data_IF_808947989845
#
_entry.id   IF_808947989845
#
_cell.length_a   1.000
_cell.length_b   1.000
_cell.length_c   1.000
_cell.angle_alpha   90.00
_cell.angle_beta   90.00
_cell.angle_gamma   90.00
#
_symmetry.space_group_name_H-M   'P 1'
#
loop_
_entity.id
_entity.type
_entity.pdbx_description
1 polymer ?
#
# COMPACT_ATOMS: atom_id res chain seq x y z
N UNK A 1 -2.42 10.54 1.80
CA UNK A 1 -3.06 9.23 3.03
C UNK A 1 -3.92 8.53 1.81
N UNK A 2 -3.96 7.17 1.72
CA UNK A 2 -4.73 7.05 0.29
C UNK A 2 -6.15 6.37 1.25
N UNK A 3 -7.37 6.71 1.07
CA UNK A 3 -8.31 5.95 1.50
C UNK A 3 -8.85 4.77 0.30
N UNK A 4 -9.12 3.76 1.21
CA UNK A 4 -9.56 2.63 0.63
C UNK A 4 -10.68 2.34 0.88
N UNK A 5 -11.49 2.33 0.41
CA UNK A 5 -13.44 1.96 0.31
C UNK A 5 -13.33 0.27 -0.21
N UNK A 6 -13.87 -0.55 0.69
CA UNK A 6 -13.31 -1.76 1.18
C UNK A 6 -15.40 -2.17 1.07
N UNK A 7 -15.93 -2.69 -0.14
CA UNK A 7 -17.23 -3.12 -0.03
C UNK A 7 -17.29 -4.35 0.43
N UNK A 8 -18.86 -4.44 1.43
CA UNK A 8 -19.94 -5.38 1.63
C UNK A 8 -20.15 -5.80 0.47
N UNK A 9 -21.50 -7.19 1.13
CA UNK A 9 -21.69 -7.85 -0.28
C UNK A 9 -23.28 -7.27 -0.24
N UNK A 10 -23.45 -6.39 0.61
CA UNK A 10 -24.58 -5.63 0.81
C UNK A 10 -24.88 -4.49 -0.55
N UNK A 11 -23.78 -3.77 -0.27
CA UNK A 11 -23.49 -2.82 -1.13
C UNK A 11 -23.51 -2.86 -2.67
N UNK A 12 -23.04 -4.23 -3.08
CA UNK A 12 -22.55 -4.32 -4.34
C UNK A 12 -23.64 -4.96 -4.65
N UNK A 13 -24.74 -5.79 -3.60
CA UNK A 13 -25.90 -6.23 -4.13
C UNK A 13 -27.28 -5.32 -4.54
N UNK A 14 -27.06 -4.50 -3.45
CA UNK A 14 -27.89 -3.03 -3.49
C UNK A 14 -27.99 -2.35 -5.04
N UNK A 15 -26.33 -2.08 -5.28
CA UNK A 15 -26.03 -1.50 -6.90
C UNK A 15 -26.37 -1.92 -7.58
N UNK A 16 -25.53 -3.19 -7.89
CA UNK A 16 -26.12 -4.52 -9.14
C UNK A 16 -27.89 -4.51 -9.33
N UNK A 17 -28.65 -4.51 -7.97
CA UNK A 17 -30.12 -4.87 -8.43
C UNK A 17 -31.27 -3.61 -8.04
N UNK A 18 -30.16 -2.48 -7.91
CA UNK A 18 -31.08 -1.41 -7.70
C UNK A 18 -32.09 -1.38 -6.33
N UNK A 19 -32.02 -1.86 -5.40
CA UNK A 19 -32.59 -2.33 -3.94
C UNK A 19 -32.74 -0.59 -3.11
N UNK A 20 -34.25 -0.62 -3.23
CA UNK A 20 -34.98 0.66 -2.80
C UNK A 20 -35.06 0.44 -1.25
N UNK A 21 -34.66 1.41 -0.21
CA UNK A 21 -34.35 2.53 -0.43
C UNK A 21 -32.86 3.16 -0.49
N UNK A 22 -32.35 2.20 -0.73
CA UNK A 22 -30.73 2.61 -0.70
C UNK A 22 -30.13 2.71 -1.97
N UNK A 23 -30.28 2.14 -2.92
CA UNK A 23 -29.84 2.49 -3.98
C UNK A 23 -29.64 4.00 -4.67
N UNK A 24 -29.98 4.44 -4.55
CA UNK A 24 -29.69 6.23 -5.01
C UNK A 24 -29.01 6.84 -4.60
N UNK A 25 -28.84 6.93 -3.07
CA UNK A 25 -27.60 7.54 -2.28
C UNK A 25 -26.29 6.30 -2.38
N UNK A 26 -26.16 4.69 -2.68
CA UNK A 26 -24.96 4.52 -3.05
C UNK A 26 -24.39 4.52 -4.42
N UNK A 27 -25.68 5.00 -5.91
CA UNK A 27 -25.03 5.16 -7.06
C UNK A 27 -24.69 6.03 -7.08
N UNK A 28 -25.08 7.60 -6.42
CA UNK A 28 -24.59 8.83 -6.39
C UNK A 28 -23.15 8.59 -5.82
N UNK A 29 -22.93 8.07 -4.41
CA UNK A 29 -21.63 8.13 -3.38
C UNK A 29 -20.88 7.32 -4.49
N UNK A 30 -21.13 6.29 -5.13
CA UNK A 30 -19.92 5.35 -6.02
C UNK A 30 -19.59 6.28 -7.06
N UNK A 31 -20.67 6.57 -7.60
CA UNK A 31 -20.07 7.69 -8.93
C UNK A 31 -18.58 8.72 -8.23
N UNK A 32 -19.50 9.03 -7.11
CA UNK A 32 -18.60 10.36 -6.52
C UNK A 32 -17.49 9.82 -6.33
N UNK A 33 -17.00 8.69 -5.66
CA UNK A 33 -15.83 8.03 -5.31
C UNK A 33 -15.08 7.86 -6.95
N UNK A 34 -15.80 7.34 -7.81
CA UNK A 34 -14.89 6.98 -8.95
C UNK A 34 -14.51 8.27 -9.85
N UNK A 35 -15.20 9.40 -9.46
CA UNK A 35 -15.28 10.20 -10.45
C UNK A 35 -13.78 11.15 -9.39
N UNK A 36 -13.81 10.70 -7.63
CA UNK A 36 -12.51 11.08 -7.46
C UNK A 36 -11.37 10.48 -7.23
N UNK A 37 -11.18 9.34 -8.29
CA UNK A 37 -10.33 8.29 -8.47
C UNK A 37 -9.78 7.37 -6.78
N UNK A 38 -10.58 7.10 -5.96
CA UNK A 38 -10.54 6.56 -4.69
C UNK A 38 -10.64 5.10 -4.67
N UNK A 39 -9.17 4.36 -4.11
CA UNK A 39 -8.85 2.89 -4.44
C UNK A 39 -10.22 1.75 -4.18
N UNK A 40 -11.45 1.88 -5.32
CA UNK A 40 -12.48 0.81 -4.46
C UNK A 40 -12.03 -0.71 -4.62
N UNK A 41 -12.33 -1.75 -3.81
CA UNK A 41 -12.32 -2.74 -3.36
C UNK A 41 -13.47 -3.76 -2.86
N UNK A 42 -13.14 -5.06 -3.63
CA UNK A 42 -14.30 -6.33 -2.59
C UNK A 42 -13.23 -7.41 -2.17
N UNK A 43 -13.28 -7.72 -1.41
CA UNK A 43 -12.73 -9.06 -0.81
C UNK A 43 -12.96 -10.36 -1.28
N UNK A 44 -12.21 -10.59 -1.82
CA UNK A 44 -11.90 -12.07 -2.26
C UNK A 44 -12.62 -13.29 -1.62
N UNK A 45 -12.44 -13.63 -0.50
CA UNK A 45 -12.94 -13.98 0.32
C UNK A 45 -14.97 -14.17 0.34
N UNK A 46 -15.51 -12.98 -0.12
CA UNK A 46 -16.81 -12.57 -0.16
C UNK A 46 -17.29 -13.13 -1.04
N UNK A 47 -15.98 -13.54 -2.47
CA UNK A 47 -16.46 -13.69 -4.15
C UNK A 47 -17.89 -15.04 -4.03
N UNK A 48 -17.97 -16.13 -3.54
CA UNK A 48 -18.67 -17.32 -2.86
C UNK A 48 -19.65 -16.50 -2.85
N UNK A 49 -19.78 -16.01 -1.59
CA UNK A 49 -21.46 -15.54 -0.52
C UNK A 49 -21.97 -14.94 -1.73
N UNK A 50 -21.60 -13.51 -2.40
CA UNK A 50 -21.81 -12.38 -3.31
C UNK A 50 -22.34 -13.33 -4.47
N UNK A 51 -21.90 -14.08 -5.33
CA UNK A 51 -22.40 -14.91 -6.61
C UNK A 51 -23.40 -15.51 -5.96
N UNK A 52 -23.45 -16.50 -4.71
CA UNK A 52 -24.73 -17.13 -3.96
C UNK A 52 -25.59 -16.13 -4.27
N UNK A 53 -25.71 -15.09 -3.20
CA UNK A 53 -27.06 -14.38 -2.88
C UNK A 53 -27.25 -13.69 -4.14
N UNK A 54 -26.27 -13.55 -4.96
CA UNK A 54 -27.07 -12.62 -6.29
C UNK A 54 -27.57 -13.13 -7.17
N UNK A 55 -27.34 -14.47 -7.34
CA UNK A 55 -28.10 -15.69 -8.48
C UNK A 55 -29.18 -15.85 -7.71
N UNK A 56 -29.25 -16.44 -6.27
CA UNK A 56 -30.72 -16.67 -5.28
C UNK A 56 -31.61 -15.20 -5.95
N UNK A 57 -31.13 -14.06 -5.88
CA UNK A 57 -32.01 -12.93 -5.75
C UNK A 57 -32.35 -12.54 -7.21
N UNK A 58 -31.61 -12.72 -8.67
CA UNK A 58 -32.01 -12.29 -9.48
C UNK A 58 -33.11 -13.69 -9.73
N UNK A 59 -33.02 -14.86 -9.50
CA UNK A 59 -34.09 -16.14 -9.53
C UNK A 59 -35.52 -15.48 -8.56
N UNK A 60 -35.60 -15.32 -7.94
CA UNK A 60 -36.64 -14.42 -7.02
C UNK A 60 -37.04 -13.34 -8.08
N UNK A 61 -36.60 -12.28 -8.20
CA UNK A 61 -37.06 -11.61 -9.33
C UNK A 61 -38.06 -11.83 -10.41
N UNK A 62 -36.87 -12.71 -11.20
CA UNK A 62 -37.51 -13.58 -12.82
C UNK A 62 -38.73 -14.46 -12.35
N UNK A 63 -38.49 -15.10 -11.22
CA UNK A 63 -39.99 -15.73 -10.94
C UNK A 63 -41.14 -14.59 -10.33
N UNK A 64 -40.88 -13.92 -9.78
CA UNK A 64 -42.12 -12.49 -9.78
C UNK A 64 -42.22 -11.91 -10.94
N UNK A 65 -41.29 -12.18 -12.00
CA UNK A 65 -41.56 -10.93 -13.21
C UNK A 65 -41.23 -9.76 -13.35
N UNK A 66 -40.57 -9.55 -12.63
CA UNK A 66 -39.44 -7.79 -12.10
C UNK A 66 -38.37 -8.25 -13.06
N UNK A 67 -37.82 -9.18 -13.68
CA UNK A 67 -36.69 -9.37 -14.81
C UNK A 67 -37.13 -10.07 -15.67
N UNK A 68 -36.94 -10.43 -16.91
CA UNK A 68 -36.81 -10.92 -18.10
C UNK A 68 -35.72 -10.92 -18.68
N UNK A 69 -35.12 -12.15 -18.87
CA UNK A 69 -34.01 -12.53 -19.51
C UNK A 69 -34.38 -13.95 -20.34
N UNK A 70 -33.42 -14.15 -20.99
CA UNK A 70 -33.15 -15.69 -21.93
C UNK A 70 -31.76 -16.32 -21.14
N UNK A 71 -30.94 -15.73 -20.52
CA UNK A 71 -30.24 -16.76 -19.55
C UNK A 71 -30.70 -16.98 -18.14
N UNK A 72 -30.23 -18.21 -18.01
CA UNK A 72 -30.24 -18.99 -16.76
C UNK A 72 -29.73 -17.87 -15.68
N UNK A 73 -30.61 -17.77 -14.41
CA UNK A 73 -30.26 -16.50 -13.26
C UNK A 73 -28.88 -16.54 -12.94
N UNK A 74 -28.01 -17.77 -12.70
CA UNK A 74 -26.91 -18.16 -12.67
C UNK A 74 -25.63 -17.05 -13.39
N UNK A 75 -26.02 -17.10 -14.50
CA UNK A 75 -25.29 -16.70 -15.97
C UNK A 75 -25.43 -15.63 -15.96
N UNK A 76 -26.26 -14.79 -15.68
CA UNK A 76 -27.12 -13.15 -15.56
C UNK A 76 -26.45 -12.54 -14.23
N UNK A 77 -26.31 -13.63 -13.37
CA UNK A 77 -25.44 -12.70 -12.29
C UNK A 77 -24.21 -12.87 -12.08
N UNK A 78 -23.42 -13.62 -13.02
CA UNK A 78 -21.98 -13.96 -13.72
C UNK A 78 -21.49 -12.61 -14.44
N UNK A 79 -22.80 -12.46 -15.28
CA UNK A 79 -22.46 -11.39 -16.18
C UNK A 79 -21.91 -10.19 -15.60
N UNK A 80 -23.40 -9.89 -14.81
CA UNK A 80 -23.12 -8.76 -14.15
C UNK A 80 -22.40 -8.26 -12.98
N UNK A 81 -21.80 -9.63 -12.20
CA UNK A 81 -20.97 -9.83 -11.29
C UNK A 81 -19.50 -8.90 -12.12
N UNK A 82 -18.97 -9.93 -13.46
CA UNK A 82 -17.67 -9.61 -13.68
C UNK A 82 -18.09 -7.99 -14.11
N UNK A 83 -18.99 -7.69 -14.87
CA UNK A 83 -18.76 -6.11 -15.64
C UNK A 83 -18.83 -4.98 -14.36
N UNK A 84 -18.84 -5.45 -12.77
CA UNK A 84 -19.02 -4.84 -11.36
C UNK A 84 -17.58 -4.99 -11.15
N UNK A 85 -17.30 -6.01 -11.50
CA UNK A 85 -15.47 -6.01 -10.73
C UNK A 85 -14.93 -5.54 -11.72
N UNK A 86 -14.92 -5.29 -12.98
CA UNK A 86 -13.88 -4.75 -13.82
C UNK A 86 -14.12 -2.91 -13.61
N UNK A 87 -14.95 -2.73 -12.90
CA UNK A 87 -14.75 -0.86 -12.15
C UNK A 87 -13.98 -0.72 -11.16
N UNK A 88 -13.97 -2.14 -10.14
CA UNK A 88 -12.97 -2.30 -8.57
C UNK A 88 -12.20 -3.13 -8.90
N UNK A 89 -11.21 -3.04 -7.81
CA UNK A 89 -10.39 -3.80 -7.35
C UNK A 89 -10.87 -5.41 -6.46
N UNK A 90 -9.81 -6.41 -6.66
CA UNK A 90 -10.15 -7.30 -5.87
C UNK A 90 -8.88 -7.42 -4.52
N UNK A 91 -9.53 -7.15 -3.43
CA UNK A 91 -8.52 -7.29 -1.97
C UNK A 91 -8.28 -8.46 -1.97
N UNK A 92 -7.02 -9.19 -1.88
CA UNK A 92 -6.36 -10.20 -1.71
C UNK A 92 -6.61 -11.08 -0.31
N UNK A 93 -7.12 -12.20 0.08
CA UNK A 93 -7.31 -12.99 1.63
C UNK A 93 -6.39 -13.71 2.02
N UNK A 94 -5.31 -13.48 2.98
CA UNK A 94 -4.18 -14.74 2.56
C UNK A 94 -4.96 -15.83 3.62
N UNK A 95 -4.04 -16.92 3.29
CA UNK A 95 -4.84 -17.96 4.33
C UNK A 95 -4.13 -18.16 5.66
N UNK A 96 -3.36 -16.97 6.03
CA UNK A 96 -3.07 -16.54 7.39
C UNK A 96 -4.62 -15.88 8.11
N UNK A 97 -5.24 -15.11 7.10
CA UNK A 97 -6.45 -14.49 7.78
C UNK A 97 -7.41 -15.51 8.68
N UNK A 98 -7.38 -16.58 7.83
CA UNK A 98 -8.48 -17.85 8.37
C UNK A 98 -8.22 -17.90 9.90
N UNK A 99 -6.47 -18.16 10.23
CA UNK A 99 -6.21 -18.80 11.42
C UNK A 99 -6.06 -17.55 12.72
N UNK A 100 -6.35 -16.18 11.90
CA UNK A 100 -6.38 -15.01 13.10
C UNK A 100 -7.92 -14.54 13.43
N UNK A 101 -9.19 -15.79 13.04
CA UNK A 101 -10.14 -15.86 13.60
C UNK A 101 -10.24 -16.32 14.84
N UNK A 102 -10.96 -16.19 15.69
CA UNK A 102 -11.59 -17.29 17.02
C UNK A 102 -12.64 -17.90 16.08
N UNK A 103 -12.36 -19.62 16.73
CA UNK A 103 -13.31 -20.28 16.17
C UNK A 103 -14.91 -19.73 16.64
N UNK A 104 -14.69 -19.43 17.40
CA UNK A 104 -16.35 -19.22 18.22
C UNK A 104 -16.96 -17.61 17.77
N UNK A 105 -15.82 -16.91 17.04
CA UNK A 105 -16.92 -15.88 16.27
C UNK A 105 -17.95 -15.21 15.58
N UNK A 106 -18.55 -14.32 16.17
CA UNK A 106 -20.09 -14.50 15.73
C UNK A 106 -20.39 -14.23 14.17
N UNK A 107 -19.57 -13.75 13.53
CA UNK A 107 -19.83 -13.63 11.92
C UNK A 107 -18.49 -13.52 11.34
N UNK A 108 -18.15 -14.81 11.10
CA UNK A 108 -16.59 -15.00 10.27
C UNK A 108 -16.55 -14.69 8.70
N UNK A 109 -17.65 -14.34 8.27
CA UNK A 109 -17.15 -13.20 6.79
C UNK A 109 -17.07 -11.87 7.32
N UNK A 110 -17.25 -10.75 7.69
CA UNK A 110 -17.23 -10.19 8.82
C UNK A 110 -16.07 -10.05 8.54
N UNK A 111 -15.55 -10.63 9.46
CA UNK A 111 -13.91 -10.97 10.45
C UNK A 111 -13.04 -10.83 9.00
N UNK A 112 -13.47 -11.87 8.27
CA UNK A 112 -12.50 -11.90 6.53
C UNK A 112 -12.50 -10.82 5.98
N UNK A 113 -13.83 -10.21 5.74
CA UNK A 113 -14.01 -8.82 5.24
C UNK A 113 -12.77 -8.02 5.87
N UNK A 114 -13.00 -7.74 7.17
CA UNK A 114 -12.18 -6.34 7.78
C UNK A 114 -10.61 -7.29 7.56
N UNK A 115 -9.99 -8.36 7.78
CA UNK A 115 -8.55 -8.56 7.43
C UNK A 115 -8.40 -8.49 6.18
N UNK A 116 -8.95 -8.41 4.93
CA UNK A 116 -8.34 -8.33 4.27
C UNK A 116 -8.05 -6.58 3.72
N UNK A 117 -8.18 -5.44 4.57
CA UNK A 117 -7.74 -4.57 4.43
C UNK A 117 -6.56 -4.56 5.39
N UNK A 118 -5.98 -5.64 5.86
CA UNK A 118 -4.56 -5.35 6.09
C UNK A 118 -3.34 -5.55 5.04
N UNK A 119 -3.86 -5.80 3.46
CA UNK A 119 -3.05 -6.21 2.26
C UNK A 119 -2.80 -4.69 1.37
N UNK A 120 -4.22 -4.21 2.12
CA UNK A 120 -4.53 -2.53 1.39
C UNK A 120 -3.44 -1.56 1.82
N UNK A 121 -2.98 -0.74 0.66
CA UNK A 121 -1.86 0.69 1.60
C UNK A 121 -2.58 1.67 1.95
N UNK A 122 -2.43 2.20 2.97
CA UNK A 122 -3.27 3.55 3.70
C UNK A 122 -4.75 2.96 4.90
N UNK A 123 -5.25 3.87 5.10
CA UNK A 123 -6.19 3.66 5.86
C UNK A 123 -7.31 3.20 5.22
N UNK A 124 -8.33 2.17 5.50
CA UNK A 124 -9.37 1.19 4.85
C UNK A 124 -10.44 1.83 6.05
N UNK A 125 -12.31 1.49 5.00
CA UNK A 125 -12.79 2.00 5.29
C UNK A 125 -14.05 1.00 4.90
N UNK A 126 -14.93 0.62 5.40
CA UNK A 126 -15.77 -0.33 5.20
C UNK A 126 -16.94 -0.09 4.73
N UNK A 127 -17.15 -0.12 3.59
CA UNK A 127 -19.09 0.18 3.11
C UNK A 127 -19.83 -0.89 3.64
N UNK A 128 -20.99 -0.60 4.45
CA UNK A 128 -21.78 -1.71 5.02
C UNK A 128 -22.93 -0.85 5.24
N UNK A 129 -24.46 -1.85 4.96
CA UNK A 129 -25.03 -1.29 6.05
C UNK A 129 -25.85 -1.80 7.17
N UNK A 130 -24.71 -2.97 7.19
CA UNK A 130 -24.97 -3.82 8.62
C UNK A 130 -24.47 -3.01 9.75
N UNK A 131 -25.58 -2.49 10.59
CA UNK A 131 -25.07 -2.14 11.86
C UNK A 131 -24.67 -2.85 12.87
N UNK A 132 -24.49 -4.33 12.98
CA UNK A 132 -23.92 -5.52 13.64
C UNK A 132 -22.83 -5.93 12.83
N UNK A 133 -22.40 -5.16 12.35
CA UNK A 133 -21.37 -5.32 11.30
C UNK A 133 -19.78 -5.95 12.47
N UNK A 134 -19.28 -7.16 12.29
CA UNK A 134 -18.29 -7.66 13.47
C UNK A 134 -17.11 -7.70 12.79
N UNK A 135 -16.25 -6.65 12.98
CA UNK A 135 -14.49 -6.69 12.08
C UNK A 135 -13.90 -7.67 13.39
N UNK A 136 -13.08 -8.28 12.39
CA UNK A 136 -12.17 -8.86 13.16
C UNK A 136 -10.58 -7.63 13.82
N UNK A 137 -10.53 -6.72 13.10
CA UNK A 137 -9.39 -5.42 12.98
C UNK A 137 -10.31 -3.98 13.98
N UNK A 138 -10.35 -4.04 15.16
CA UNK A 138 -11.45 -3.06 15.68
C UNK A 138 -10.79 -1.79 15.63
N UNK A 139 -10.02 -1.71 14.98
CA UNK A 139 -9.80 -0.09 14.20
C UNK A 139 -9.97 0.14 13.41
N UNK A 140 -10.95 -0.27 12.55
CA UNK A 140 -11.21 -0.58 11.16
C UNK A 140 -12.53 0.65 11.35
N UNK A 141 -12.32 1.53 10.46
CA UNK A 141 -13.75 2.41 10.42
C UNK A 141 -14.77 1.79 9.08
N UNK A 142 -15.72 1.79 10.04
CA UNK A 142 -17.08 0.85 8.98
C UNK A 142 -18.46 1.79 8.99
N UNK A 143 -19.35 1.81 7.65
CA UNK A 143 -20.58 1.78 8.25
C UNK A 143 -21.60 1.99 6.66
N UNK A 144 -22.28 2.86 6.61
CA UNK A 144 -22.96 3.08 5.96
C UNK A 144 -22.46 4.18 4.69
N UNK A 145 -23.63 5.15 3.72
CA UNK A 145 -23.11 5.91 3.14
C UNK A 145 -23.01 7.21 3.48
N UNK A 146 -23.83 7.33 4.64
CA UNK A 146 -23.51 8.52 5.41
C UNK A 146 -22.32 9.05 6.32
N UNK A 147 -21.62 7.46 7.26
CA UNK A 147 -20.67 7.24 7.80
C UNK A 147 -19.35 7.41 6.68
N UNK A 148 -19.43 6.71 5.99
CA UNK A 148 -18.23 6.82 4.81
C UNK A 148 -18.16 8.45 4.24
N UNK A 149 -18.82 9.43 3.91
CA UNK A 149 -18.91 10.64 3.77
C UNK A 149 -18.28 11.38 4.53
N UNK A 150 -18.78 11.39 5.63
CA UNK A 150 -18.16 11.73 6.75
C UNK A 150 -16.76 11.50 6.91
N UNK A 151 -16.71 10.24 7.39
CA UNK A 151 -14.82 9.97 7.09
C UNK A 151 -14.31 10.27 6.16
N UNK A 152 -14.66 10.45 4.91
CA UNK A 152 -13.83 10.88 3.86
C UNK A 152 -13.49 12.47 4.21
N UNK A 153 -14.65 13.23 4.14
CA UNK A 153 -14.41 14.34 4.78
C UNK A 153 -13.71 15.15 5.93
N UNK A 154 -13.46 13.90 7.21
CA UNK A 154 -12.51 14.26 8.35
C UNK A 154 -11.40 13.57 8.17
N UNK A 155 -10.91 12.65 7.02
CA UNK A 155 -9.70 12.35 6.67
C UNK A 155 -8.91 13.47 5.57
N UNK A 156 -9.66 13.71 4.94
CA UNK A 156 -9.08 15.08 3.90
C UNK A 156 -8.00 16.22 4.55
N UNK A 157 -9.10 16.37 6.03
CA UNK A 157 -7.94 17.33 7.09
C UNK A 157 -7.01 17.16 7.72
N UNK A 158 -6.58 15.42 7.68
CA UNK A 158 -5.36 14.46 7.71
C UNK A 158 -4.29 14.69 7.93
N UNK A 159 -2.90 14.68 8.63
CA UNK A 159 -1.55 14.73 8.74
C UNK A 159 -1.26 14.30 7.27
N UNK A 160 -0.71 15.68 6.96
CA UNK A 160 0.21 15.20 5.78
C UNK A 160 2.09 14.72 6.23
N UNK A 161 2.23 13.68 5.78
CA UNK A 161 3.89 12.61 5.92
C UNK A 161 4.56 13.78 5.35
N UNK A 162 5.72 14.17 6.06
CA UNK A 162 6.90 14.97 5.65
C UNK A 162 7.48 14.20 4.17
N UNK A 163 7.67 12.77 4.38
CA UNK A 163 8.32 11.62 2.98
C UNK A 163 7.26 11.22 3.15
N UNK A 164 6.43 10.42 1.83
CA UNK A 164 5.31 9.46 1.85
C UNK A 164 6.02 8.28 0.58
N UNK A 165 6.78 6.95 1.57
CA UNK A 165 7.80 6.19 1.29
C UNK A 165 6.85 5.16 0.36
N UNK A 166 5.65 5.25 1.01
CA UNK A 166 4.35 4.24 0.53
C UNK A 166 3.95 4.71 -0.86
N UNK A 167 3.67 5.84 -1.55
CA UNK A 167 3.27 6.37 -2.54
C UNK A 167 4.47 6.20 -3.48
N UNK A 168 5.55 6.73 -2.79
CA UNK A 168 6.97 6.16 -4.12
C UNK A 168 6.92 4.88 -4.29
N UNK A 169 6.89 4.34 -3.26
CA UNK A 169 7.18 2.42 -3.89
C UNK A 169 6.03 1.87 -4.26
N UNK A 170 4.31 2.47 -4.09
CA UNK A 170 3.63 2.13 -5.09
C UNK A 170 3.99 2.37 -6.99
N UNK A 171 4.45 3.57 -7.07
CA UNK A 171 5.00 3.51 -8.88
C UNK A 171 5.52 2.69 -8.75
N UNK A 172 6.51 2.01 -8.02
CA UNK A 172 7.85 0.99 -8.69
C UNK A 172 7.60 -0.57 -8.14
N UNK A 173 6.18 -0.97 -7.57
CA UNK A 173 6.07 -2.37 -6.89
C UNK A 173 6.19 -2.98 -7.42
N UNK A 174 6.01 -3.29 -8.76
CA UNK A 174 6.00 -4.54 -9.62
C UNK A 174 7.73 -5.06 -9.76
N UNK A 175 8.66 -3.77 -10.04
CA UNK A 175 10.03 -4.15 -9.85
C UNK A 175 10.29 -4.36 -8.98
N UNK A 176 10.32 -3.52 -7.88
CA UNK A 176 10.67 -4.25 -6.39
C UNK A 176 10.56 -5.32 -6.50
N UNK A 177 9.51 -5.83 -6.70
CA UNK A 177 8.89 -7.10 -6.14
C UNK A 177 9.22 -8.72 -6.75
N UNK A 178 9.59 -7.85 -8.11
CA UNK A 178 10.40 -8.96 -9.11
C UNK A 178 11.87 -8.98 -8.41
N UNK A 179 12.54 -7.91 -8.02
CA UNK A 179 13.74 -7.67 -7.43
C UNK A 179 14.12 -8.85 -6.03
N UNK A 180 13.01 -8.79 -5.78
CA UNK A 180 13.41 -9.66 -4.44
C UNK A 180 12.44 -10.95 -4.63
N UNK A 181 11.98 -11.45 -5.48
CA UNK A 181 11.71 -12.90 -5.48
C UNK A 181 12.70 -13.07 -6.84
N UNK A 182 14.02 -12.74 -7.10
CA UNK A 182 14.67 -13.29 -8.09
C UNK A 182 15.81 -13.56 -6.97
N UNK A 183 16.05 -12.55 -5.95
CA UNK A 183 17.32 -12.73 -5.03
C UNK A 183 16.45 -14.15 -4.30
N UNK A 184 15.83 -13.82 -3.75
CA UNK A 184 15.21 -15.30 -3.03
C UNK A 184 15.43 -16.58 -3.92
N UNK A 185 15.34 -16.38 -5.04
CA UNK A 185 15.08 -17.73 -6.00
C UNK A 185 16.76 -18.37 -6.00
N UNK A 186 17.44 -17.49 -6.29
CA UNK A 186 18.93 -18.23 -6.07
C UNK A 186 19.45 -18.05 -4.59
N UNK A 187 19.10 -17.32 -3.47
CA UNK A 187 19.48 -17.74 -2.40
C UNK A 187 21.05 -17.00 -2.17
N UNK A 188 21.49 -15.81 -2.66
CA UNK A 188 22.38 -15.82 -3.03
C UNK A 188 22.29 -14.28 -1.75
N UNK A 189 22.79 -13.78 -0.25
CA UNK A 189 21.77 -12.91 0.37
C UNK A 189 23.25 -11.82 0.47
N UNK A 190 24.81 -12.63 0.22
CA UNK A 190 25.83 -11.63 0.66
C UNK A 190 26.44 -11.86 -0.74
N UNK A 191 26.97 -10.71 -1.01
CA UNK A 191 28.09 -10.36 -2.27
C UNK A 191 26.72 -10.86 -3.54
N UNK A 192 25.89 -11.02 -3.74
CA UNK A 192 24.85 -11.38 -4.26
C UNK A 192 25.24 -10.68 -6.30
N UNK A 193 24.58 -11.25 -7.16
CA UNK A 193 24.90 -10.74 -8.14
C UNK A 193 24.45 -9.00 -8.36
N UNK A 194 23.10 -8.91 -7.91
CA UNK A 194 22.54 -7.08 -7.63
C UNK A 194 23.91 -6.53 -8.01
N UNK A 195 24.60 -7.21 -7.23
CA UNK A 195 25.36 -5.50 -5.88
C UNK A 195 26.75 -5.73 -7.10
N UNK A 196 27.26 -6.36 -8.36
CA UNK A 196 28.21 -6.23 -8.88
C UNK A 196 26.93 -5.38 -10.28
N UNK A 197 25.94 -5.49 -10.58
CA UNK A 197 24.88 -5.16 -11.22
C UNK A 197 24.83 -3.21 -10.69
N UNK A 198 24.35 -3.23 -9.38
CA UNK A 198 24.26 -2.11 -8.78
C UNK A 198 25.85 -0.79 -9.21
N UNK A 199 27.26 -1.81 -9.07
CA UNK A 199 28.18 -1.32 -9.08
C UNK A 199 28.52 -0.23 -10.84
N UNK A 200 27.94 -1.47 -11.14
CA UNK A 200 28.61 -0.96 -12.69
C UNK A 200 27.54 -0.03 -13.19
N UNK A 201 25.98 -0.19 -12.91
CA UNK A 201 24.90 1.24 -13.23
C UNK A 201 25.51 2.36 -12.10
N UNK A 202 25.87 2.47 -11.11
CA UNK A 202 26.37 3.30 -10.53
C UNK A 202 27.62 4.07 -11.01
N UNK A 203 28.65 3.61 -11.59
CA UNK A 203 29.82 4.18 -11.86
C UNK A 203 29.72 4.79 -12.75
N UNK A 204 28.52 4.41 -14.34
CA UNK A 204 28.08 4.76 -15.25
C UNK A 204 27.37 5.95 -14.91
N UNK A 205 26.41 6.14 -14.30
CA UNK A 205 25.57 6.83 -13.74
C UNK A 205 25.90 8.47 -13.73
N UNK A 206 27.21 8.08 -12.44
CA UNK A 206 28.34 9.26 -12.24
C UNK A 206 29.14 9.75 -13.13
N UNK A 207 29.51 8.75 -13.91
CA UNK A 207 30.68 8.94 -14.80
C UNK A 207 32.28 8.48 -14.15
N UNK A 208 32.02 7.53 -13.07
CA UNK A 208 33.38 7.33 -13.22
C UNK A 208 33.81 5.66 -13.39
N UNK A 209 35.33 5.47 -12.76
CA UNK A 209 35.51 4.18 -13.44
C UNK A 209 35.03 3.13 -12.50
N UNK A 210 34.91 3.47 -11.35
CA UNK A 210 34.74 1.84 -10.06
C UNK A 210 33.80 2.85 -9.76
N UNK A 211 33.06 2.01 -8.78
CA UNK A 211 31.73 2.02 -7.69
C UNK A 211 31.86 1.01 -6.84
N UNK A 212 31.89 0.98 -5.37
CA UNK A 212 31.96 0.19 -4.21
C UNK A 212 30.81 -0.09 -3.28
N UNK A 213 30.00 -0.58 -3.13
CA UNK A 213 28.55 -1.19 -2.49
C UNK A 213 29.17 -1.02 -1.63
N UNK A 214 28.57 -0.57 0.19
CA UNK A 214 28.58 -0.43 1.63
C UNK A 214 27.46 -0.49 2.18
N UNK A 215 27.66 -0.35 3.34
CA UNK A 215 25.90 -0.76 4.00
C UNK A 215 25.71 0.75 4.37
N UNK A 216 26.05 1.65 4.29
CA UNK A 216 25.74 3.14 4.75
C UNK A 216 26.97 4.08 4.15
N UNK A 217 26.56 5.65 4.03
CA UNK A 217 27.00 6.65 3.68
C UNK A 217 28.26 6.83 4.92
N UNK A 218 27.80 6.22 6.52
CA UNK A 218 28.86 6.50 7.04
C UNK A 218 30.37 6.20 6.70
N UNK A 219 30.02 4.32 6.26
CA UNK A 219 30.87 3.26 5.32
C UNK A 219 31.93 3.88 4.66
N UNK A 220 31.02 4.17 3.49
CA UNK A 220 31.23 5.17 2.47
C UNK A 220 32.43 6.15 2.88
N UNK A 221 32.35 6.95 3.56
CA UNK A 221 33.15 8.03 3.79
C UNK A 221 34.76 7.53 4.79
N UNK A 222 34.07 6.56 5.84
CA UNK A 222 35.29 6.03 6.55
C UNK A 222 36.02 5.04 5.50
N UNK A 223 35.69 4.21 4.82
CA UNK A 223 36.60 3.22 3.80
C UNK A 223 37.39 3.86 2.99
N UNK A 224 36.70 5.19 2.32
CA UNK A 224 37.49 6.24 1.50
C UNK A 224 38.66 6.82 2.37
N UNK A 225 38.54 7.20 3.55
CA UNK A 225 39.68 8.04 4.41
C UNK A 225 40.56 6.51 4.96
N UNK A 226 39.95 5.35 5.05
CA UNK A 226 40.95 4.37 5.05
C UNK A 226 41.92 4.31 4.20
N UNK A 227 41.16 4.26 2.79
CA UNK A 227 42.40 4.07 2.07
C UNK A 227 43.21 4.44 1.56
N UNK A 228 42.95 5.95 1.69
CA UNK A 228 43.59 7.25 1.69
C UNK A 228 45.01 7.14 2.89
N UNK A 229 44.90 5.95 3.58
CA UNK A 229 45.85 6.21 4.99
C UNK A 229 45.46 7.14 5.90
N UNK A 230 44.42 7.78 6.27
CA UNK A 230 44.14 8.97 7.27
C UNK A 230 44.11 8.02 8.80
N UNK A 231 44.78 8.94 9.40
CA UNK A 231 44.69 8.16 10.72
C UNK A 231 45.40 9.33 12.12
N UNK A 232 46.02 9.08 13.33
CA UNK A 232 46.30 9.70 14.39
C UNK A 232 47.46 10.50 13.72
N UNK A 233 47.11 11.97 14.12
CA UNK A 233 48.22 12.94 13.83
C UNK A 233 47.68 13.89 12.06
N UNK A 234 46.50 12.92 11.41
CA UNK A 234 46.09 14.16 10.19
C UNK A 234 45.01 15.00 10.71
N UNK A 235 45.02 15.75 9.64
CA UNK A 235 43.73 17.06 9.80
C UNK A 235 43.45 16.78 8.88
N UNK A 236 41.95 16.38 9.21
CA UNK A 236 41.21 16.82 7.74
C UNK A 236 39.90 17.70 7.90
N UNK A 237 39.99 18.58 6.86
CA UNK A 237 39.23 20.03 6.94
C UNK A 237 37.28 19.62 6.19
N UNK A 238 36.74 19.79 7.15
CA UNK A 238 35.37 19.81 6.98
C UNK A 238 34.26 20.73 7.49
N UNK A 239 33.40 21.24 7.58
CA UNK A 239 32.35 22.24 7.85
C UNK A 239 31.56 21.82 8.83
N UNK A 240 31.20 22.60 9.83
CA UNK A 240 30.17 21.67 11.17
C UNK A 240 28.42 22.04 10.49
N UNK A 241 28.52 22.58 9.59
CA UNK A 241 27.20 22.09 9.14
C UNK A 241 27.00 21.43 8.22
N UNK A 242 27.03 20.09 8.77
CA UNK A 242 26.68 18.94 7.64
C UNK A 242 26.07 17.85 8.33
N UNK A 243 25.82 16.95 8.70
CA UNK A 243 25.32 15.61 8.76
C UNK A 243 26.21 15.19 9.65
N UNK A 244 26.37 14.37 10.91
CA UNK A 244 27.64 14.27 11.93
C UNK A 244 28.49 13.30 11.21
N UNK A 245 27.92 12.39 10.72
CA UNK A 245 28.45 11.46 9.88
C UNK A 245 29.83 11.80 9.35
N UNK A 246 29.83 12.75 8.80
CA UNK A 246 30.99 13.57 8.27
C UNK A 246 31.95 13.79 9.49
N UNK A 247 31.87 14.29 10.48
CA UNK A 247 32.75 14.84 11.20
C UNK A 247 33.43 13.49 12.21
N UNK A 248 32.45 12.59 12.44
CA UNK A 248 32.49 11.61 13.35
C UNK A 248 33.51 10.85 12.88
N UNK A 249 33.59 10.46 11.46
CA UNK A 249 34.61 9.08 10.93
C UNK A 249 35.68 9.58 11.17
N UNK A 250 36.22 10.86 11.11
CA UNK A 250 37.49 11.84 10.81
C UNK A 250 38.29 11.13 12.40
N UNK A 251 37.09 11.15 13.36
CA UNK A 251 37.51 11.80 14.97
C UNK A 251 37.55 9.81 14.98
N UNK A 252 36.82 9.14 14.21
CA UNK A 252 36.82 7.70 14.37
C UNK A 252 38.31 6.98 14.05
N UNK A 253 38.41 7.36 13.32
CA UNK A 253 39.75 7.19 12.40
C UNK A 253 41.40 7.55 13.33
N UNK A 254 41.06 8.47 14.78
CA UNK A 254 41.96 9.25 15.51
C UNK A 254 42.50 10.88 14.77
N UNK A 255 41.79 10.54 13.64
CA UNK A 255 42.50 12.19 12.89
C UNK A 255 41.66 13.59 13.45
N UNK A 256 42.21 14.40 13.40
CA UNK A 256 41.64 15.94 13.87
C UNK A 256 40.79 16.38 12.88
N UNK A 257 39.07 16.81 13.01
CA UNK A 257 38.15 17.58 12.18
C UNK A 257 38.94 18.91 12.39
N UNK A 258 38.87 19.38 11.11
CA UNK A 258 39.31 21.17 11.39
C UNK A 258 38.18 21.62 10.57
N UNK A 259 37.34 22.67 11.45
CA UNK A 259 36.49 23.37 11.17
C UNK A 259 36.33 24.36 10.19
N UNK A 260 36.32 24.58 8.73
CA UNK A 260 35.80 25.66 8.30
C UNK A 260 34.32 25.89 8.12
N UNK A 261 34.29 27.20 7.52
CA UNK A 261 32.57 27.91 7.58
C UNK A 261 32.44 27.24 6.21
N UNK A 262 30.63 28.24 5.97
CA UNK A 262 30.45 27.83 4.97
C UNK A 262 29.49 29.05 4.15
N UNK A 263 29.74 28.90 2.85
CA UNK A 263 29.48 29.71 2.17
C UNK A 263 27.85 29.86 2.53
N UNK A 264 27.09 31.49 3.27
CA UNK A 264 26.26 31.36 2.96
C UNK A 264 24.77 31.55 2.89
N UNK A 265 25.22 31.78 0.98
CA UNK A 265 24.60 31.40 0.17
C UNK A 265 24.19 29.82 -0.52
N UNK A 266 25.03 29.43 -0.63
CA UNK A 266 25.07 27.81 -0.70
C UNK A 266 24.89 27.12 0.40
N UNK A 267 25.35 27.25 1.48
CA UNK A 267 25.52 26.10 2.97
C UNK A 267 26.66 25.19 2.33
N UNK A 268 27.35 25.17 1.01
CA UNK A 268 28.75 24.53 1.22
C UNK A 268 29.73 25.05 1.89
N UNK A 269 30.99 24.26 2.17
CA UNK A 269 31.88 24.95 2.31
C UNK A 269 32.57 25.83 1.64
N UNK A 270 33.04 26.86 2.34
CA UNK A 270 33.86 27.76 1.39
C UNK A 270 35.23 28.02 1.52
#
# INVERSE_FOLDING_TARGET
MTINVLFDVNIVLDLLLKREPYYYKKAELFAFLRQKEYPLFFAACALPSLEYIHTKEIKRLVDEGLVKTNLPPRELARKQLTRFLEAIKIAPSLGSHWRRIPENHPDREDALISLSSDELPGSTFIWTNDEDFCPAVPEIAFGDALALQQYLENKVQGNRPFIDLGHQQSIIREHVEEGIFRVLKHGNYIMGPEVKELEKRLAAYVGVKHAISCASGTDALLMALMACGVGPGDAIFTTPFTFIATAEVISLLGATPVFVDIDPKTYNID
#
